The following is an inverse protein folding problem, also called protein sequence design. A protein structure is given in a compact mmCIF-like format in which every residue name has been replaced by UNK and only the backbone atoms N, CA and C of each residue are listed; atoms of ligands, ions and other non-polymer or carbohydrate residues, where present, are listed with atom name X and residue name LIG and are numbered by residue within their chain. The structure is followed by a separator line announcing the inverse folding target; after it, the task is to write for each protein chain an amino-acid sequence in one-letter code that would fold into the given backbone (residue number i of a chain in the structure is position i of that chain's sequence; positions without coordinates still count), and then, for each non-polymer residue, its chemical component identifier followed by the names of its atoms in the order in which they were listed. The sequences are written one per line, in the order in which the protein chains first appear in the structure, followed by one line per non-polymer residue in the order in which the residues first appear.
data_IF_327978957735
#
_entry.id   IF_327978957735
#
_cell.length_a   1.000
_cell.length_b   1.000
_cell.length_c   1.000
_cell.angle_alpha   90.00
_cell.angle_beta   90.00
_cell.angle_gamma   90.00
#
_symmetry.space_group_name_H-M   'P 1'
#
loop_
_entity.id
_entity.type
_entity.pdbx_description
1 polymer ?
#
# COMPACT_ATOMS: atom_id res chain seq x y z
N UNK A 1 5.09 -9.08 24.15
CA UNK A 1 4.76 -9.39 25.68
C UNK A 1 3.95 -10.77 25.75
N UNK A 2 5.28 -11.50 27.01
CA UNK A 2 5.34 -12.31 27.14
C UNK A 2 4.95 -12.88 28.69
N UNK A 3 3.93 -12.00 29.13
CA UNK A 3 3.46 -11.89 30.69
C UNK A 3 2.25 -12.79 30.78
N UNK A 4 2.85 -14.35 31.35
CA UNK A 4 1.39 -15.12 31.39
C UNK A 4 0.37 -14.45 32.25
N UNK A 5 0.32 -13.89 33.09
CA UNK A 5 -0.87 -13.28 33.97
C UNK A 5 -1.34 -11.97 33.53
N UNK A 6 -2.27 -11.93 32.51
CA UNK A 6 -2.76 -10.85 31.71
C UNK A 6 -4.41 -10.56 33.15
N UNK A 7 -4.24 -11.24 33.36
CA UNK A 7 -5.25 -11.29 35.10
C UNK A 7 -5.33 -10.34 35.75
N UNK A 8 -3.98 -9.85 36.30
CA UNK A 8 -3.56 -8.88 37.14
C UNK A 8 -3.53 -7.20 36.05
N UNK A 9 -4.27 -7.33 35.11
CA UNK A 9 -4.27 -5.65 34.73
C UNK A 9 -5.70 -5.75 34.42
N UNK A 10 -7.00 -6.74 35.02
CA UNK A 10 -8.48 -6.55 35.23
C UNK A 10 -8.60 -6.20 36.74
N UNK A 11 -9.47 -5.11 37.30
CA UNK A 11 -10.18 -4.85 38.07
C UNK A 11 -11.46 -6.37 38.55
N UNK A 12 -12.03 -6.38 39.80
CA UNK A 12 -12.89 -6.96 40.01
C UNK A 12 -14.51 -6.88 39.51
N UNK A 13 -14.24 -5.74 38.63
CA UNK A 13 -15.66 -4.99 37.74
C UNK A 13 -15.22 -5.73 36.19
N UNK A 14 -14.03 -6.48 36.06
CA UNK A 14 -13.59 -6.35 34.83
C UNK A 14 -13.50 -5.39 33.81
N UNK A 15 -12.86 -4.31 34.10
CA UNK A 15 -12.08 -3.04 33.71
C UNK A 15 -10.61 -3.05 33.57
N UNK A 16 -10.45 -2.30 32.88
CA UNK A 16 -9.14 -2.42 32.89
C UNK A 16 -8.84 -1.61 34.19
N UNK A 17 -7.34 -2.17 34.58
CA UNK A 17 -6.78 -1.27 36.18
C UNK A 17 -5.43 -0.66 35.68
N UNK A 18 -5.96 0.72 35.43
CA UNK A 18 -4.89 1.71 34.90
C UNK A 18 -3.93 2.45 35.98
N UNK A 19 -4.02 1.37 37.25
CA UNK A 19 -2.75 1.48 38.26
C UNK A 19 -1.71 0.39 38.01
N UNK A 20 -1.98 -0.51 37.60
CA UNK A 20 -1.28 -1.70 36.70
C UNK A 20 -1.05 -1.67 35.69
N UNK A 21 -1.81 -1.41 34.45
CA UNK A 21 -1.87 -0.92 33.47
C UNK A 21 -1.67 0.42 32.25
N UNK A 22 0.15 0.46 33.16
CA UNK A 22 0.95 1.66 33.00
C UNK A 22 1.15 2.20 31.32
N UNK A 23 1.23 3.45 30.65
CA UNK A 23 1.23 3.69 29.77
C UNK A 23 2.72 2.64 28.86
N UNK A 24 3.62 2.44 29.85
CA UNK A 24 4.85 1.52 29.41
C UNK A 24 4.29 -0.03 28.52
N UNK A 25 3.32 -0.40 29.73
CA UNK A 25 2.57 -1.67 29.16
C UNK A 25 1.48 -1.39 28.02
N UNK A 26 0.71 -0.28 27.85
CA UNK A 26 -0.18 -0.02 26.55
C UNK A 26 1.45 -0.14 25.16
N UNK A 27 2.41 0.64 25.55
CA UNK A 27 3.64 0.48 24.51
C UNK A 27 3.90 -0.85 23.91
N UNK A 28 4.36 -1.68 24.58
CA UNK A 28 4.34 -3.05 24.56
C UNK A 28 3.15 -3.77 23.49
N UNK A 29 1.96 -3.52 24.24
CA UNK A 29 1.42 -4.24 23.81
C UNK A 29 0.47 -3.65 21.92
N UNK A 30 0.75 -2.45 22.09
CA UNK A 30 1.12 -2.26 20.70
C UNK A 30 1.87 -2.49 19.72
N UNK A 31 3.10 -2.42 20.20
CA UNK A 31 4.15 -3.27 19.50
C UNK A 31 4.23 -4.63 18.96
N UNK A 32 3.51 -5.14 20.56
CA UNK A 32 2.97 -7.07 20.07
C UNK A 32 1.68 -7.15 18.71
N UNK A 33 1.09 -5.86 19.01
CA UNK A 33 -0.07 -5.72 18.06
C UNK A 33 -0.13 -5.50 16.66
N UNK A 34 0.72 -4.51 16.34
CA UNK A 34 0.83 -3.94 15.05
C UNK A 34 0.99 -5.25 13.83
N UNK A 35 1.56 -5.95 13.87
CA UNK A 35 1.56 -6.96 12.82
C UNK A 35 0.22 -7.85 13.00
N UNK A 36 -0.72 -7.93 14.09
CA UNK A 36 -2.06 -8.23 13.60
C UNK A 36 -3.11 -7.18 13.58
N UNK A 37 -3.17 -6.39 13.90
CA UNK A 37 -4.04 -4.56 13.51
C UNK A 37 -3.80 -3.61 13.13
N UNK A 38 -4.54 -3.17 12.16
CA UNK A 38 -3.99 -1.75 11.37
C UNK A 38 -4.19 -1.12 12.37
N UNK A 39 -3.29 0.15 12.21
CA UNK A 39 -2.85 1.34 12.41
C UNK A 39 -4.27 2.02 13.32
N UNK A 40 -4.93 2.48 12.37
CA UNK A 40 -6.24 2.43 12.78
C UNK A 40 -6.65 1.89 14.09
N UNK A 41 -7.43 0.91 14.05
CA UNK A 41 -8.00 -0.16 15.34
C UNK A 41 -6.72 0.07 16.58
N UNK A 42 -5.02 0.39 16.17
CA UNK A 42 -3.99 0.83 17.33
C UNK A 42 -4.88 2.25 18.17
N UNK A 43 -5.26 2.92 17.10
CA UNK A 43 -4.99 4.78 17.29
C UNK A 43 -6.91 4.56 18.54
N UNK A 44 -7.63 3.21 17.96
CA UNK A 44 -9.00 3.37 18.64
C UNK A 44 -8.60 2.86 20.38
N UNK A 45 -7.72 2.18 20.54
CA UNK A 45 -7.56 1.33 21.70
C UNK A 45 -6.90 2.76 22.46
N UNK A 46 -6.49 3.66 21.77
CA UNK A 46 -5.78 4.82 22.45
C UNK A 46 -7.26 5.91 22.87
N UNK A 47 -7.82 5.74 22.30
CA UNK A 47 -8.83 6.74 22.65
C UNK A 47 -9.78 6.26 23.97
N UNK A 48 -10.11 4.63 23.66
CA UNK A 48 -10.62 3.85 24.72
C UNK A 48 -10.11 3.89 26.33
N UNK A 49 -8.56 3.91 26.17
CA UNK A 49 -8.37 4.24 27.25
C UNK A 49 -8.02 5.04 27.73
N UNK A 50 -7.93 6.74 26.89
CA UNK A 50 -8.68 8.29 27.06
C UNK A 50 -9.88 7.85 27.88
N UNK A 51 -11.15 7.54 26.99
CA UNK A 51 -12.50 8.10 27.64
C UNK A 51 -12.37 6.84 28.69
N UNK A 52 -11.46 5.83 29.19
CA UNK A 52 -11.48 4.97 30.74
C UNK A 52 -11.15 6.13 31.71
N UNK A 53 -10.42 6.69 31.26
CA UNK A 53 -9.12 7.54 32.16
C UNK A 53 -10.27 8.54 32.54
N UNK A 54 -11.18 9.18 31.80
CA UNK A 54 -12.31 9.82 32.31
C UNK A 54 -13.34 9.89 33.25
N UNK A 55 -13.84 8.14 32.43
CA UNK A 55 -15.16 7.98 33.57
C UNK A 55 -14.32 7.45 35.00
N UNK A 56 -12.96 6.77 35.16
CA UNK A 56 -12.81 6.64 36.47
C UNK A 56 -11.73 7.91 37.39
N UNK A 57 -12.37 8.97 36.21
CA UNK A 57 -11.99 10.35 37.00
C UNK A 57 -9.89 10.35 37.51
N UNK A 58 -9.30 9.49 36.36
CA UNK A 58 -7.98 9.21 36.60
C UNK A 58 -7.23 10.63 35.41
N UNK A 59 -6.22 11.56 36.34
CA UNK A 59 -4.99 12.50 35.64
C UNK A 59 -4.79 11.25 34.46
N UNK A 60 -4.78 11.91 33.26
CA UNK A 60 -4.28 11.41 32.06
C UNK A 60 -3.00 11.37 31.84
N UNK A 61 -2.02 10.10 31.73
CA UNK A 61 -0.85 10.47 32.14
C UNK A 61 -0.19 11.00 30.65
N UNK A 62 0.90 11.80 31.19
CA UNK A 62 1.43 12.53 30.20
C UNK A 62 2.33 12.28 28.67
N UNK A 63 2.63 10.87 29.30
CA UNK A 63 3.06 9.82 28.13
C UNK A 63 1.83 9.68 27.16
N UNK A 64 0.52 9.88 27.61
CA UNK A 64 -0.12 9.39 26.36
C UNK A 64 -0.53 10.70 25.42
N UNK A 65 0.05 12.06 25.52
CA UNK A 65 0.71 12.88 25.27
C UNK A 65 1.06 12.62 23.91
N UNK A 66 2.10 13.48 23.50
CA UNK A 66 3.07 13.52 22.00
C UNK A 66 4.11 12.50 22.01
N UNK A 67 4.22 11.86 22.99
CA UNK A 67 5.03 10.82 22.73
C UNK A 67 4.15 8.73 22.30
N UNK A 68 3.40 9.26 22.65
CA UNK A 68 2.16 8.01 22.03
C UNK A 68 2.04 8.51 20.54
N UNK A 69 1.64 9.70 20.26
CA UNK A 69 1.56 10.55 19.05
C UNK A 69 2.56 9.68 18.21
N UNK A 70 3.89 10.21 18.25
CA UNK A 70 5.20 9.50 17.72
C UNK A 70 5.23 7.84 17.37
N UNK A 71 4.85 7.26 18.85
CA UNK A 71 4.83 5.87 17.96
C UNK A 71 3.47 5.68 17.53
N UNK A 72 2.36 6.21 16.99
CA UNK A 72 1.44 6.16 15.95
C UNK A 72 2.20 6.12 14.66
N UNK A 73 2.19 7.38 14.85
CA UNK A 73 3.19 7.73 13.35
C UNK A 73 4.06 6.98 12.48
N UNK A 74 4.80 6.61 13.65
CA UNK A 74 5.89 5.48 12.99
C UNK A 74 5.10 4.00 12.81
N UNK A 75 4.07 3.41 13.34
CA UNK A 75 3.38 2.46 13.56
C UNK A 75 2.16 2.82 11.51
N UNK A 76 1.91 3.79 11.67
CA UNK A 76 1.46 4.00 10.16
C UNK A 76 2.57 4.34 9.30
N UNK A 77 3.40 4.67 9.12
CA UNK A 77 4.55 4.39 8.46
C UNK A 77 4.75 3.05 7.61
N UNK A 78 5.07 2.42 9.14
CA UNK A 78 5.55 1.09 8.96
C UNK A 78 4.43 0.50 8.14
N UNK A 79 3.20 0.24 8.44
CA UNK A 79 2.14 -0.28 7.61
C UNK A 79 1.57 0.61 5.89
N UNK A 80 2.41 1.25 6.07
CA UNK A 80 2.66 2.22 4.42
C UNK A 80 3.11 1.55 4.15
N UNK A 81 4.80 1.33 4.47
CA UNK A 81 5.79 0.70 3.57
C UNK A 81 5.63 -0.89 3.33
N UNK A 82 4.24 -1.45 4.40
CA UNK A 82 4.47 -2.37 3.81
C UNK A 82 3.41 -2.98 2.76
N UNK A 83 2.30 -1.98 2.54
CA UNK A 83 1.62 -1.85 1.73
C UNK A 83 2.21 -1.60 0.62
N UNK A 84 3.24 -1.09 0.41
CA UNK A 84 3.77 -0.56 -0.72
C UNK A 84 5.01 -0.91 -1.37
N UNK A 85 5.38 -2.19 -0.39
CA UNK A 85 6.39 -3.27 -0.31
C UNK A 85 5.55 -4.60 -1.54
N UNK A 86 4.41 -4.49 -0.88
CA UNK A 86 3.45 -6.11 -1.64
C UNK A 86 3.63 -5.86 -3.33
N UNK A 87 4.87 -5.17 -3.71
CA UNK A 87 4.91 -5.83 -5.23
C UNK A 87 4.97 -4.89 -5.64
N UNK A 88 5.96 -4.05 -6.60
CA UNK A 88 5.93 -2.91 -7.03
C UNK A 88 5.37 -3.63 -8.44
N UNK A 89 4.44 -2.85 -8.40
CA UNK A 89 3.76 -2.70 -9.40
C UNK A 89 4.86 -2.58 -10.87
N UNK A 90 4.88 -3.55 -11.32
CA UNK A 90 6.22 -3.60 -12.84
C UNK A 90 5.09 -3.07 -13.29
N UNK A 91 4.39 -1.68 -13.15
CA UNK A 91 5.02 -0.55 -14.42
C UNK A 91 6.00 -0.54 -14.97
N UNK A 92 6.54 -1.44 -15.09
CA UNK A 92 7.34 -1.11 -16.17
C UNK A 92 7.34 -0.36 -17.21
N UNK A 93 7.16 0.69 -17.39
CA UNK A 93 7.29 1.90 -18.00
C UNK A 93 8.97 1.84 -17.94
N UNK A 94 9.41 1.13 -18.80
CA UNK A 94 10.70 1.03 -18.51
C UNK A 94 11.27 1.79 -19.61
N UNK A 95 11.87 3.15 -19.41
CA UNK A 95 12.00 4.00 -20.14
C UNK A 95 12.58 3.91 -21.63
N UNK A 96 12.20 4.34 -23.04
CA UNK A 96 11.99 3.62 -23.87
C UNK A 96 13.47 4.30 -24.36
N UNK A 97 14.27 3.16 -24.61
CA UNK A 97 15.66 3.58 -25.15
C UNK A 97 15.51 4.38 -26.81
N UNK A 98 16.29 5.36 -26.46
CA UNK A 98 16.64 6.45 -27.93
C UNK A 98 16.73 5.90 -28.98
N UNK A 99 17.47 5.15 -28.65
CA UNK A 99 17.29 3.67 -30.01
C UNK A 99 16.14 3.31 -30.81
N UNK A 100 15.22 2.58 -29.46
CA UNK A 100 13.92 2.14 -29.64
C UNK A 100 12.93 3.32 -30.43
N UNK A 101 12.79 4.73 -29.86
CA UNK A 101 12.35 5.62 -30.02
C UNK A 101 13.13 6.16 -31.35
N UNK A 102 13.95 6.06 -31.86
CA UNK A 102 14.27 6.62 -33.25
C UNK A 102 13.94 5.44 -34.10
N UNK A 103 13.72 4.12 -33.90
CA UNK A 103 13.20 3.29 -35.17
C UNK A 103 11.53 3.26 -35.35
N UNK A 104 11.03 3.64 -34.40
CA UNK A 104 9.69 3.69 -34.47
C UNK A 104 9.28 5.08 -35.07
N UNK A 105 9.94 6.09 -34.53
CA UNK A 105 9.91 7.62 -35.57
C UNK A 105 10.23 7.77 -36.92
N UNK A 106 11.34 6.45 -37.37
CA UNK A 106 11.65 5.95 -39.14
C UNK A 106 10.28 5.21 -39.28
N UNK A 107 9.99 3.87 -38.64
CA UNK A 107 8.99 3.21 -39.26
C UNK A 107 7.84 4.28 -39.71
N UNK A 108 7.26 4.77 -38.52
CA UNK A 108 6.35 5.99 -39.04
C UNK A 108 6.34 6.80 -40.27
N UNK A 109 7.63 7.01 -40.23
CA UNK A 109 7.92 8.02 -41.44
C UNK A 109 7.53 7.48 -42.59
N UNK A 110 8.44 5.99 -42.89
CA UNK A 110 7.95 5.29 -43.52
C UNK A 110 6.45 4.51 -44.04
N UNK A 111 5.90 4.92 -42.95
CA UNK A 111 4.47 4.70 -43.01
C UNK A 111 3.87 5.18 -43.94
N UNK A 112 3.60 6.72 -43.07
CA UNK A 112 3.41 8.00 -44.15
C UNK A 112 4.36 8.43 -45.75
N UNK A 113 5.03 7.76 -45.90
CA UNK A 113 5.60 7.80 -47.36
C UNK A 113 4.79 7.22 -48.24
N UNK A 114 4.17 5.63 -47.46
CA UNK A 114 3.43 4.89 -48.76
C UNK A 114 1.87 5.33 -49.20
N UNK A 115 1.93 6.63 -48.29
CA UNK A 115 0.38 6.53 -49.00
C UNK A 115 -0.18 7.87 -49.70
N UNK A 116 1.19 7.71 -50.18
CA UNK A 116 1.07 9.11 -51.17
C UNK A 116 1.86 8.50 -52.35
N UNK A 117 1.23 7.58 -53.74
CA UNK A 117 1.11 7.59 -54.95
C UNK A 117 -0.37 6.55 -55.03
N UNK A 118 -1.00 7.51 -55.77
CA UNK A 118 -2.33 6.99 -56.79
C UNK A 118 -1.22 6.41 -58.22
N UNK A 119 -1.25 5.63 -58.53
CA UNK A 119 -1.20 5.16 -60.16
C UNK A 119 -2.44 3.99 -60.10
N UNK A 120 -3.27 3.90 -60.78
CA UNK A 120 -4.22 2.93 -61.66
C UNK A 120 -2.76 2.03 -62.44
N UNK A 121 -2.82 1.10 -62.27
CA UNK A 121 -2.78 0.04 -63.60
C UNK A 121 -2.97 -1.07 -63.72
N UNK A 122 -3.62 -1.74 -64.24
CA UNK A 122 -4.21 -3.49 -64.01
C UNK A 122 -3.02 -4.42 -63.56
N UNK A 123 -3.15 -5.24 -62.85
CA UNK A 123 -2.82 -6.92 -62.73
C UNK A 123 -3.52 -7.80 -61.85
N UNK A 124 -4.81 -7.28 -61.50
CA UNK A 124 -5.15 -8.34 -60.81
C UNK A 124 -6.21 -9.09 -61.50
N UNK A 125 -6.50 -9.57 -62.47
CA UNK A 125 -7.21 -10.57 -63.08
C UNK A 125 -6.12 -11.80 -63.50
N UNK A 126 -4.83 -11.51 -63.78
CA UNK A 126 -3.62 -12.67 -64.15
C UNK A 126 -3.07 -13.63 -63.05
N UNK A 127 -4.13 -13.34 -61.76
CA UNK A 127 -3.30 -14.27 -60.84
C UNK A 127 -4.49 -15.29 -60.25
N UNK A 128 -5.26 -15.05 -61.30
CA UNK A 128 -6.95 -15.97 -60.86
C UNK A 128 -7.28 -16.66 -61.94
N UNK A 129 -6.21 -17.28 -63.08
CA UNK A 129 -6.46 -17.78 -64.04
C UNK A 129 -5.23 -18.41 -64.30
N UNK A 130 -4.20 -18.58 -63.82
CA UNK A 130 -3.44 -19.78 -63.17
C UNK A 130 -3.52 -20.87 -61.96
N UNK A 131 -4.71 -20.87 -61.55
CA UNK A 131 -5.42 -21.69 -60.21
C UNK A 131 -5.82 -23.08 -61.02
N UNK A 132 -6.15 -23.62 -61.93
CA UNK A 132 -7.04 -24.20 -62.90
C UNK A 132 -6.06 -25.32 -63.76
N UNK A 133 -5.31 -25.06 -63.68
CA UNK A 133 -4.21 -26.39 -64.55
C UNK A 133 -3.58 -26.90 -63.77
N UNK A 134 -3.25 -26.90 -62.69
CA UNK A 134 -2.13 -27.49 -61.46
C UNK A 134 -2.91 -28.86 -60.64
#
# INVERSE_FOLDING_TARGET
MKDRNTARFFDASDDLNLAEFTPAFFEQFLVYKRDMAKSATLTEYRSAIKDLCRLKRIVLPVEYGDDMKQLYSGIKRLEAEQNQSSSPKNSNKQPLTFSLYKELCNLSRFKLSRRGTRQRSANVESLMESLQDA
#
